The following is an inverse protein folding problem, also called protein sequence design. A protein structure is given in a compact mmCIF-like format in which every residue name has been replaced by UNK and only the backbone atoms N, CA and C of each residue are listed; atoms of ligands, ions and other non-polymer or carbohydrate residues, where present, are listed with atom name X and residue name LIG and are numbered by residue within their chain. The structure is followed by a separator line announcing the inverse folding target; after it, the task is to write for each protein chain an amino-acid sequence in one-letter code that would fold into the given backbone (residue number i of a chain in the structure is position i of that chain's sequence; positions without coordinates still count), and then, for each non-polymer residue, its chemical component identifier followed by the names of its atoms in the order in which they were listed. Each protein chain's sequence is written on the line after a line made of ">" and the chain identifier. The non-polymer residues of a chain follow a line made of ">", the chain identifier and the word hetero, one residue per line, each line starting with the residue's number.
data_IF_069916527408
#
_entry.id   IF_069916527408
#
_cell.length_a   1.000
_cell.length_b   1.000
_cell.length_c   1.000
_cell.angle_alpha   90.00
_cell.angle_beta   90.00
_cell.angle_gamma   90.00
#
_symmetry.space_group_name_H-M   'P 1'
#
loop_
_entity.id
_entity.type
_entity.pdbx_description
1 polymer ?
#
# COMPACT_ATOMS: atom_id res chain seq x y z
N UNK A 1 -19.71 -66.14 -21.49
CA UNK A 1 -19.85 -66.83 -19.91
C UNK A 1 -18.73 -67.06 -19.10
N UNK A 2 -18.95 -66.54 -17.93
CA UNK A 2 -17.64 -66.00 -17.40
C UNK A 2 -16.81 -64.93 -17.07
N UNK A 3 -17.83 -63.57 -16.49
CA UNK A 3 -18.13 -63.43 -15.65
C UNK A 3 -16.84 -63.86 -14.27
N UNK A 4 -16.58 -62.50 -13.57
CA UNK A 4 -15.83 -62.54 -12.51
C UNK A 4 -14.10 -63.05 -12.33
N UNK A 5 -13.76 -61.72 -13.04
CA UNK A 5 -12.75 -61.19 -12.34
C UNK A 5 -12.49 -59.95 -11.82
N UNK A 6 -13.81 -59.15 -11.31
CA UNK A 6 -12.92 -58.58 -10.03
C UNK A 6 -11.73 -57.59 -10.27
N UNK A 7 -12.68 -56.16 -9.98
CA UNK A 7 -12.79 -55.44 -9.02
C UNK A 7 -12.32 -55.54 -8.05
N UNK A 8 -10.55 -54.77 -8.34
CA UNK A 8 -9.91 -54.09 -7.59
C UNK A 8 -9.16 -53.04 -7.99
N UNK A 9 -9.55 -52.34 -9.28
CA UNK A 9 -8.91 -50.94 -9.31
C UNK A 9 -9.69 -50.09 -9.41
N UNK A 10 -10.74 -50.06 -8.15
CA UNK A 10 -11.58 -49.11 -8.29
C UNK A 10 -11.52 -48.11 -7.46
N UNK A 11 -10.88 -48.07 -6.28
CA UNK A 11 -10.78 -47.46 -5.42
C UNK A 11 -9.13 -46.72 -4.49
N UNK A 12 -9.08 -46.05 -5.50
CA UNK A 12 -7.64 -45.61 -4.97
C UNK A 12 -7.29 -43.90 -6.20
N UNK A 13 -8.85 -43.50 -6.67
CA UNK A 13 -8.23 -42.01 -6.93
C UNK A 13 -9.35 -41.41 -6.12
N UNK A 14 -9.74 -41.29 -5.06
CA UNK A 14 -10.95 -40.20 -4.29
C UNK A 14 -10.59 -39.46 -3.26
N UNK A 15 -9.42 -39.60 -2.92
CA UNK A 15 -8.81 -38.35 -1.90
C UNK A 15 -7.83 -37.73 -2.08
N UNK A 16 -7.45 -36.36 -2.32
CA UNK A 16 -7.26 -35.24 -1.98
C UNK A 16 -7.18 -33.77 -2.83
N UNK A 17 -8.35 -33.58 -3.41
CA UNK A 17 -8.98 -32.48 -3.56
C UNK A 17 -9.48 -31.77 -2.66
N UNK A 18 -8.75 -31.92 -1.33
CA UNK A 18 -9.10 -30.51 -0.27
C UNK A 18 -8.45 -29.54 -0.40
N UNK A 19 -9.37 -28.44 -1.61
CA UNK A 19 -9.09 -27.03 -1.78
C UNK A 19 -8.72 -26.79 -0.34
N UNK A 20 -7.22 -26.36 -0.69
CA UNK A 20 -6.66 -25.28 -0.21
C UNK A 20 -7.54 -23.99 -0.35
N UNK A 21 -8.12 -23.40 0.80
CA UNK A 21 -8.49 -21.98 0.66
C UNK A 21 -7.32 -21.21 0.95
N UNK A 22 -6.68 -21.02 -0.19
CA UNK A 22 -5.25 -19.93 -0.35
C UNK A 22 -6.02 -19.44 0.71
N UNK A 23 -5.71 -18.53 1.48
CA UNK A 23 -5.72 -17.19 2.65
C UNK A 23 -5.10 -16.57 1.40
N UNK A 24 -5.48 -16.10 0.49
CA UNK A 24 -4.84 -14.75 -0.73
C UNK A 24 -4.67 -13.94 0.18
N UNK A 25 -3.63 -13.82 1.02
CA UNK A 25 -2.92 -12.60 1.80
C UNK A 25 -3.17 -11.41 0.54
N UNK A 26 -4.48 -10.78 0.79
CA UNK A 26 -4.37 -9.92 -0.16
C UNK A 26 -3.61 -8.72 0.05
N UNK A 27 -2.49 -8.70 -0.82
CA UNK A 27 -1.86 -7.49 -1.07
C UNK A 27 -0.86 -6.54 -0.12
N UNK A 28 0.32 -6.93 -0.49
CA UNK A 28 1.41 -5.95 0.06
C UNK A 28 0.60 -4.93 -0.53
N UNK A 29 0.50 -4.18 0.55
CA UNK A 29 -0.16 -2.79 1.26
C UNK A 29 0.71 -1.64 1.46
N UNK A 30 2.06 -1.44 0.20
CA UNK A 30 3.05 -1.07 -0.04
C UNK A 30 2.40 0.31 0.14
N UNK A 31 2.37 0.83 0.68
CA UNK A 31 2.23 2.64 0.63
C UNK A 31 3.45 3.20 0.90
N UNK A 32 3.93 2.05 -0.21
CA UNK A 32 5.91 2.93 -0.18
C UNK A 32 5.80 4.08 -1.27
N UNK A 33 6.26 5.28 -0.27
CA UNK A 33 6.18 6.72 -1.53
C UNK A 33 7.75 6.79 -1.07
N UNK A 34 8.67 7.90 -2.18
CA UNK A 34 9.24 8.73 -2.63
C UNK A 34 10.01 10.01 -1.78
N UNK A 35 9.84 10.83 -0.93
CA UNK A 35 9.42 11.94 -0.68
C UNK A 35 10.43 12.76 -0.21
N UNK A 36 10.71 14.00 -0.07
CA UNK A 36 11.81 14.49 0.36
C UNK A 36 11.92 14.67 1.90
N UNK A 37 13.12 14.22 1.97
CA UNK A 37 13.85 13.48 3.24
C UNK A 37 14.73 15.35 3.81
N UNK A 38 14.50 15.83 3.31
CA UNK A 38 14.77 17.59 3.43
C UNK A 38 15.15 17.71 4.77
N UNK A 39 15.40 18.64 5.23
CA UNK A 39 15.39 18.85 6.69
C UNK A 39 13.86 20.14 7.04
N UNK A 40 13.26 20.12 8.09
CA UNK A 40 12.21 20.73 8.71
C UNK A 40 11.54 22.09 8.13
N UNK A 41 12.64 22.62 7.78
CA UNK A 41 12.42 24.29 6.92
C UNK A 41 12.01 23.64 5.55
N UNK A 42 12.82 22.95 4.37
CA UNK A 42 12.41 22.58 3.48
C UNK A 42 10.41 22.40 2.76
N UNK A 43 10.33 23.45 2.20
CA UNK A 43 9.21 23.91 1.41
C UNK A 43 8.83 22.73 0.51
N UNK A 44 9.37 21.70 0.87
CA UNK A 44 9.83 20.54 -0.79
C UNK A 44 8.32 19.81 -0.51
N UNK A 45 7.35 19.89 -1.58
CA UNK A 45 6.41 18.78 -1.32
C UNK A 45 6.42 17.62 -2.42
N UNK A 46 7.41 17.18 -3.14
CA UNK A 46 7.75 15.83 -3.70
C UNK A 46 7.07 14.77 -3.32
N UNK A 47 6.55 14.22 -4.05
CA UNK A 47 5.76 12.82 -3.71
C UNK A 47 6.02 12.13 -4.78
N UNK A 48 6.74 10.90 -4.72
CA UNK A 48 6.51 10.20 -6.12
C UNK A 48 6.64 8.47 -5.90
N UNK A 49 6.23 7.63 -7.21
CA UNK A 49 5.99 6.57 -6.74
C UNK A 49 7.29 5.69 -7.04
N UNK A 50 8.19 6.58 -6.97
CA UNK A 50 9.89 6.22 -7.70
C UNK A 50 10.45 6.68 -6.94
N UNK A 51 11.80 6.48 -6.99
CA UNK A 51 12.70 6.75 -6.66
C UNK A 51 13.63 7.87 -7.44
N UNK A 52 14.16 8.60 -7.07
CA UNK A 52 14.90 10.25 -7.60
C UNK A 52 15.20 11.01 -6.37
N UNK A 53 15.37 12.20 -7.00
CA UNK A 53 15.82 13.74 -6.77
C UNK A 53 14.18 14.74 -6.58
N UNK A 54 14.18 14.79 -5.44
CA UNK A 54 13.59 16.27 -5.11
C UNK A 54 14.25 17.25 -5.89
N UNK A 55 13.40 18.81 -6.26
CA UNK A 55 13.61 19.86 -6.82
C UNK A 55 14.76 20.48 -6.21
N UNK A 56 14.62 20.55 -5.21
CA UNK A 56 15.94 20.91 -3.92
C UNK A 56 17.14 19.93 -4.17
N UNK A 57 17.59 19.16 -5.01
CA UNK A 57 18.68 18.18 -5.17
C UNK A 57 19.16 16.96 -4.68
N UNK A 58 17.90 17.14 -3.37
CA UNK A 58 18.29 16.22 -2.27
C UNK A 58 17.65 14.63 -3.01
N UNK A 59 18.08 13.41 -2.38
CA UNK A 59 17.33 12.47 -3.25
C UNK A 59 16.28 11.59 -2.04
N UNK A 60 15.17 11.77 -2.84
CA UNK A 60 13.83 11.31 -2.24
C UNK A 60 13.87 9.96 -1.26
N UNK A 61 13.56 10.13 -0.14
CA UNK A 61 13.91 8.79 0.87
C UNK A 61 12.58 8.30 0.34
N UNK A 62 12.37 6.99 0.94
CA UNK A 62 11.54 6.29 0.76
C UNK A 62 10.82 5.91 1.95
N UNK A 63 9.44 6.16 2.01
CA UNK A 63 8.76 6.90 3.28
C UNK A 63 7.58 5.57 3.34
N UNK A 64 6.43 5.29 4.02
CA UNK A 64 5.40 4.92 3.93
C UNK A 64 4.00 5.65 4.17
N UNK A 65 2.99 5.62 3.76
CA UNK A 65 2.19 6.25 3.88
C UNK A 65 1.09 5.58 4.74
N UNK A 66 0.95 6.09 5.81
CA UNK A 66 0.02 6.10 6.69
C UNK A 66 -1.37 6.70 6.88
N UNK A 67 -1.87 7.68 6.59
CA UNK A 67 -3.37 7.77 5.40
C UNK A 67 -3.00 9.54 4.59
N UNK A 68 -4.02 9.37 3.93
CA UNK A 68 -4.41 10.70 3.46
C UNK A 68 -5.51 11.79 3.91
N UNK A 69 -5.42 13.06 4.64
CA UNK A 69 -5.97 13.48 5.62
C UNK A 69 -6.13 15.02 4.30
N UNK A 70 -7.40 15.23 3.98
CA UNK A 70 -7.09 16.32 3.33
C UNK A 70 -6.94 16.25 1.79
N UNK A 71 -5.58 16.98 1.50
CA UNK A 71 -4.91 17.29 0.94
C UNK A 71 -3.85 17.14 1.12
N UNK A 72 -3.20 16.20 1.81
CA UNK A 72 -1.91 15.80 3.15
C UNK A 72 -1.54 14.54 3.06
N UNK A 73 -0.32 13.80 2.78
CA UNK A 73 -0.09 12.32 2.66
C UNK A 73 0.67 12.09 4.08
N UNK A 74 -0.06 11.59 4.79
CA UNK A 74 0.85 11.54 6.04
C UNK A 74 2.12 10.06 6.28
N UNK A 75 3.00 10.60 6.17
CA UNK A 75 3.84 9.30 5.98
C UNK A 75 4.57 9.42 7.17
N UNK A 76 5.57 7.83 7.40
CA UNK A 76 6.57 7.52 8.67
C UNK A 76 7.61 7.39 7.81
N UNK A 77 8.96 7.87 8.19
CA UNK A 77 10.13 7.90 8.14
C UNK A 77 10.71 6.64 8.32
N UNK A 78 10.23 4.87 8.89
CA UNK A 78 11.04 4.23 9.18
C UNK A 78 11.62 3.39 8.18
N UNK A 79 11.02 3.95 6.42
CA UNK A 79 11.77 3.32 5.70
C UNK A 79 11.10 2.43 4.62
N UNK A 80 11.89 1.50 3.97
CA UNK A 80 11.30 0.68 2.91
C UNK A 80 11.05 -0.67 3.53
N UNK A 81 11.27 -0.54 4.67
CA UNK A 81 10.54 -2.07 5.80
C UNK A 81 9.82 -1.68 6.75
N UNK A 82 9.07 -0.57 6.36
CA UNK A 82 8.17 -0.10 7.43
C UNK A 82 6.61 -0.34 7.14
N UNK A 83 6.49 -1.48 7.92
CA UNK A 83 4.84 -1.68 8.28
C UNK A 83 3.97 -1.25 9.40
N UNK A 84 4.52 0.01 9.97
CA UNK A 84 3.81 0.42 10.73
C UNK A 84 2.82 1.52 10.89
N UNK A 85 1.24 1.27 11.55
CA UNK A 85 0.58 2.13 11.18
C UNK A 85 0.59 3.35 12.11
N UNK A 86 -0.53 4.29 12.01
CA UNK A 86 -0.34 5.53 13.04
C UNK A 86 -0.71 5.18 14.41
N UNK A 87 0.11 5.81 15.35
CA UNK A 87 0.00 5.56 16.68
C UNK A 87 -1.05 5.94 16.67
N UNK A 88 -2.36 5.33 18.10
CA UNK A 88 -3.36 5.65 18.31
C UNK A 88 -3.44 6.33 19.36
N UNK A 89 -2.74 6.72 20.15
CA UNK A 89 -2.48 7.68 21.24
C UNK A 89 -2.29 8.88 20.68
N UNK A 90 -1.25 8.79 19.71
CA UNK A 90 -0.15 10.50 19.22
C UNK A 90 -0.43 9.96 17.68
N UNK A 91 -1.47 10.49 16.95
CA UNK A 91 -1.08 10.71 15.70
C UNK A 91 -0.16 11.70 14.94
N UNK A 92 0.84 12.15 15.92
CA UNK A 92 1.64 13.18 15.50
C UNK A 92 2.96 11.88 15.23
N UNK A 93 3.06 10.96 15.74
CA UNK A 93 3.83 9.21 15.37
C UNK A 93 3.53 7.99 14.78
N UNK A 94 4.52 7.64 14.21
CA UNK A 94 3.97 6.27 13.81
C UNK A 94 4.01 5.39 15.17
N UNK A 95 3.89 3.69 15.17
CA UNK A 95 3.35 3.08 15.95
C UNK A 95 5.12 2.51 16.29
N UNK A 96 5.87 2.91 15.40
CA UNK A 96 7.16 2.21 15.87
C UNK A 96 7.79 3.84 16.82
N UNK A 97 7.01 4.82 17.29
CA UNK A 97 7.28 5.82 18.17
C UNK A 97 8.19 7.29 17.20
N UNK A 98 8.25 6.86 16.19
CA UNK A 98 8.94 8.00 15.27
C UNK A 98 7.99 9.65 15.04
N UNK A 99 8.70 10.59 14.53
CA UNK A 99 7.60 11.67 14.33
C UNK A 99 7.06 11.46 12.87
N UNK A 100 5.96 11.19 12.28
CA UNK A 100 5.08 11.79 10.78
C UNK A 100 6.04 12.65 10.40
N UNK A 101 5.63 12.60 9.29
CA UNK A 101 5.83 13.76 8.05
C UNK A 101 4.60 14.11 7.15
N UNK A 102 4.28 14.95 7.36
CA UNK A 102 3.17 15.51 6.97
C UNK A 102 3.51 16.32 5.76
N UNK A 103 3.19 15.79 4.21
CA UNK A 103 3.09 16.39 2.91
C UNK A 103 2.16 16.69 1.87
N UNK A 104 2.29 18.19 1.39
CA UNK A 104 0.89 18.44 0.73
C UNK A 104 1.26 17.73 -0.45
N UNK A 105 -0.25 17.13 -0.86
CA UNK A 105 -0.29 16.86 -2.18
C UNK A 105 -0.98 17.37 -3.28
N UNK A 106 -1.44 18.22 -2.90
CA UNK A 106 -1.67 19.51 -4.18
C UNK A 106 -1.10 19.17 -5.43
N UNK A 107 -2.41 19.23 -6.62
CA UNK A 107 -1.39 18.87 -8.02
C UNK A 107 -1.48 17.76 -7.65
N UNK A 108 -1.76 16.25 -7.06
CA UNK A 108 -1.52 14.98 -7.35
C UNK A 108 -3.06 14.33 -7.45
N UNK A 109 -3.17 13.02 -7.85
CA UNK A 109 -4.44 12.63 -7.74
C UNK A 109 -4.09 11.64 -7.08
N UNK A 110 -5.96 11.38 -5.94
CA UNK A 110 -5.74 10.81 -5.09
C UNK A 110 -6.76 9.59 -4.85
N UNK A 111 -7.19 8.22 -4.37
CA UNK A 111 -8.55 7.54 -4.66
C UNK A 111 -8.99 8.26 -4.18
N UNK A 112 -10.48 8.46 -4.79
CA UNK A 112 -11.68 8.96 -4.31
C UNK A 112 -12.73 8.20 -3.49
N UNK A 113 -12.45 7.80 -2.80
CA UNK A 113 -12.78 6.56 -2.30
C UNK A 113 -13.09 7.09 -1.16
N UNK A 114 -13.95 6.19 -0.18
CA UNK A 114 -15.20 7.02 1.65
C UNK A 114 -13.84 6.27 2.25
N UNK A 115 -13.85 6.82 3.72
CA UNK A 115 -12.71 6.87 4.44
C UNK A 115 -13.03 5.48 4.97
N UNK A 116 -13.93 4.40 4.73
CA UNK A 116 -13.58 3.50 4.85
C UNK A 116 -12.29 2.59 4.25
N UNK A 117 -12.07 2.60 2.81
CA UNK A 117 -11.51 2.30 2.09
C UNK A 117 -9.57 2.57 2.30
N UNK A 118 -8.80 1.59 2.53
CA UNK A 118 -7.52 1.64 2.67
C UNK A 118 -7.23 1.66 1.57
N UNK A 119 -7.41 2.51 0.43
CA UNK A 119 -7.10 2.96 -1.13
C UNK A 119 -5.72 3.72 -0.82
N UNK A 120 -4.38 3.96 -0.62
CA UNK A 120 -3.36 4.20 -0.65
C UNK A 120 -3.02 5.04 -1.70
N UNK A 121 -3.71 5.13 -3.04
CA UNK A 121 -3.01 5.57 -4.49
C UNK A 121 -3.11 6.93 -4.23
N UNK A 122 -1.67 7.26 -4.78
CA UNK A 122 -1.54 8.70 -5.11
C UNK A 122 -0.68 8.95 -6.60
N UNK A 123 -0.72 9.29 -7.20
CA UNK A 123 -0.58 9.56 -8.79
C UNK A 123 -0.41 11.16 -9.20
N UNK A 124 0.70 10.84 -10.12
CA UNK A 124 1.14 12.24 -11.11
C UNK A 124 -0.43 12.89 -12.08
N UNK A 125 -0.85 12.01 -12.39
CA UNK A 125 -1.90 11.33 -13.62
C UNK A 125 -3.53 11.19 -13.31
N UNK A 126 -4.25 11.79 -13.76
CA UNK A 126 -5.70 11.30 -13.79
C UNK A 126 -5.38 9.87 -14.28
N UNK A 127 -6.43 9.03 -13.48
CA UNK A 127 -6.94 7.70 -13.78
C UNK A 127 -7.48 6.79 -12.50
N UNK A 128 -7.65 5.29 -12.60
CA UNK A 128 -8.22 4.59 -11.45
C UNK A 128 -7.12 4.38 -10.84
N UNK A 129 -8.08 4.10 -9.52
CA UNK A 129 -7.47 3.52 -8.25
C UNK A 129 -7.44 2.30 -8.30
N UNK A 130 -6.43 1.26 -7.99
CA UNK A 130 -6.75 -0.22 -8.26
C UNK A 130 -8.12 -0.79 -7.23
N UNK A 131 -8.78 -0.02 -6.59
CA UNK A 131 -10.11 -0.45 -5.80
C UNK A 131 -11.37 -0.20 -7.56
N UNK A 132 -10.50 0.49 -8.43
CA UNK A 132 -11.81 0.74 -9.40
C UNK A 132 -12.23 2.11 -9.68
N UNK A 133 -12.11 2.85 -8.77
CA UNK A 133 -12.45 4.26 -8.38
C UNK A 133 -12.15 4.96 -9.51
N UNK A 134 -12.14 6.08 -9.73
CA UNK A 134 -11.56 7.09 -10.16
C UNK A 134 -10.33 7.94 -9.07
N UNK A 135 -9.01 8.50 -9.79
CA UNK A 135 -8.69 9.32 -8.69
C UNK A 135 -9.03 10.67 -9.26
N UNK A 136 -8.79 11.68 -7.84
CA UNK A 136 -9.47 12.97 -7.75
C UNK A 136 -8.64 13.46 -7.53
N UNK A 137 -8.40 14.67 -7.77
CA UNK A 137 -7.24 15.98 -8.02
C UNK A 137 -7.78 16.88 -6.51
N UNK A 138 -6.46 16.39 -5.68
CA UNK A 138 -6.43 17.22 -5.08
C UNK A 138 -5.23 18.54 -4.33
#
# INVERSE_FOLDING_TARGET
>A
MKRSVALALSVLFLFALTGMAVKQESGDHSSLYYVCNCKDDCSCTTVSARAGKCECGQELAAMHLLAIEKSSGVFCRCGTGCSCERDKNDPGKCGCGKPVKTVSLTGKYVCSCDPSCQCTTISDKPGKCQCGKDLKKV
#
